data_IF_453492024318
#
_entry.id   IF_453492024318
#
_cell.length_a   1.000
_cell.length_b   1.000
_cell.length_c   1.000
_cell.angle_alpha   90.00
_cell.angle_beta   90.00
_cell.angle_gamma   90.00
#
_symmetry.space_group_name_H-M   'P 1'
#
loop_
_entity.id
_entity.type
_entity.pdbx_description
1 polymer ?
#
# COMPACT_ATOMS: atom_id res chain seq x y z
N UNK A 1 19.79 2.57 -29.92
CA UNK A 1 20.21 1.49 -28.62
C UNK A 1 19.50 0.35 -27.83
N UNK A 2 19.69 -0.69 -28.09
CA UNK A 2 18.81 -2.08 -28.02
C UNK A 2 18.57 -2.32 -26.52
N UNK A 3 17.94 -2.36 -25.45
CA UNK A 3 17.83 -2.88 -24.34
C UNK A 3 17.92 -3.81 -24.15
N UNK A 4 19.24 -4.86 -23.96
CA UNK A 4 19.41 -6.22 -23.59
C UNK A 4 18.15 -6.90 -22.78
N UNK A 5 17.14 -7.65 -23.04
CA UNK A 5 16.48 -7.95 -22.41
C UNK A 5 17.47 -9.52 -21.30
N UNK A 6 17.55 -9.07 -20.27
CA UNK A 6 18.23 -9.94 -19.30
C UNK A 6 17.16 -11.29 -19.31
N UNK A 7 17.56 -12.54 -19.47
CA UNK A 7 16.68 -13.58 -18.94
C UNK A 7 16.91 -13.89 -17.55
N UNK A 8 15.32 -13.75 -17.18
CA UNK A 8 14.69 -13.45 -15.99
C UNK A 8 14.97 -15.29 -15.63
N UNK A 9 15.43 -15.36 -14.29
CA UNK A 9 15.95 -16.67 -13.50
C UNK A 9 14.21 -17.64 -13.31
N UNK A 10 14.53 -18.56 -13.52
CA UNK A 10 12.82 -19.18 -13.35
C UNK A 10 12.56 -19.54 -12.02
N UNK A 11 11.72 -18.51 -11.30
CA UNK A 11 11.52 -19.14 -9.85
C UNK A 11 10.64 -20.49 -10.31
N UNK A 12 10.98 -21.44 -8.92
CA UNK A 12 10.33 -21.96 -8.70
C UNK A 12 9.87 -22.37 -7.16
N UNK A 13 8.69 -22.44 -6.66
CA UNK A 13 8.64 -22.02 -5.62
C UNK A 13 8.76 -23.73 -4.53
N UNK A 14 9.13 -23.25 -3.47
CA UNK A 14 9.10 -24.68 -2.55
C UNK A 14 7.83 -25.42 -2.49
N UNK A 15 7.93 -26.51 -1.86
CA UNK A 15 6.84 -27.00 -1.99
C UNK A 15 6.01 -26.71 -0.99
N UNK A 16 4.61 -26.89 -1.17
CA UNK A 16 3.59 -25.92 -0.53
C UNK A 16 3.11 -26.61 0.62
N UNK A 17 2.88 -25.97 1.70
CA UNK A 17 1.88 -26.18 2.98
C UNK A 17 0.62 -25.84 2.46
N UNK A 18 -0.25 -26.75 2.82
CA UNK A 18 -1.45 -26.48 1.87
C UNK A 18 -2.28 -25.31 1.85
N UNK A 19 -2.31 -24.63 0.36
CA UNK A 19 -2.09 -23.47 0.31
C UNK A 19 -3.49 -22.47 0.74
N UNK A 20 -3.16 -21.65 2.15
CA UNK A 20 -3.68 -20.35 1.77
C UNK A 20 -3.72 -19.59 0.56
N UNK A 21 -5.16 -19.80 -0.15
CA UNK A 21 -5.19 -19.41 -1.25
C UNK A 21 -4.24 -18.22 -1.74
N UNK A 22 -3.34 -17.56 -2.42
CA UNK A 22 -3.04 -16.15 -3.15
C UNK A 22 -4.03 -15.71 -3.98
N UNK A 23 -4.68 -14.47 -3.41
CA UNK A 23 -5.23 -13.34 -4.04
C UNK A 23 -4.15 -12.51 -4.94
N UNK A 24 -4.62 -11.85 -6.17
CA UNK A 24 -4.03 -10.76 -6.54
C UNK A 24 -5.05 -9.80 -7.12
N UNK A 25 -4.95 -8.33 -7.18
CA UNK A 25 -5.24 -7.61 -7.43
C UNK A 25 -4.46 -6.98 -8.84
N UNK A 26 -4.87 -6.57 -9.84
CA UNK A 26 -4.07 -5.56 -11.09
C UNK A 26 -5.08 -4.72 -11.36
N UNK A 27 -4.20 -3.48 -11.17
CA UNK A 27 -4.92 -2.36 -11.43
C UNK A 27 -5.15 -2.17 -13.22
N UNK A 28 -4.29 -2.77 -14.20
CA UNK A 28 -3.49 -2.74 -15.69
C UNK A 28 -2.80 -1.88 -16.06
N UNK A 29 -1.80 -1.37 -14.93
CA UNK A 29 -0.82 -0.25 -15.12
C UNK A 29 0.25 -0.82 -15.70
N UNK A 30 0.77 -0.24 -16.76
CA UNK A 30 1.85 -0.66 -17.59
C UNK A 30 2.82 -0.61 -16.63
N UNK A 31 3.49 -0.63 -15.81
CA UNK A 31 4.30 -0.82 -14.71
C UNK A 31 4.35 -2.16 -14.20
N UNK A 32 3.03 -2.47 -13.71
CA UNK A 32 2.73 -4.11 -13.02
C UNK A 32 3.43 -4.97 -13.80
N UNK A 33 3.26 -4.82 -15.10
CA UNK A 33 3.63 -6.05 -16.00
C UNK A 33 5.29 -6.08 -16.33
N UNK A 34 5.28 -5.01 -16.71
CA UNK A 34 7.01 -4.64 -16.47
C UNK A 34 7.74 -4.50 -15.56
N UNK A 35 8.06 -4.42 -14.46
CA UNK A 35 8.29 -4.56 -13.11
C UNK A 35 8.13 -5.93 -12.07
N UNK A 36 6.53 -6.00 -12.64
CA UNK A 36 6.19 -7.68 -12.02
C UNK A 36 5.63 -7.52 -10.59
N UNK A 37 5.07 -6.44 -10.30
CA UNK A 37 4.06 -6.59 -9.44
C UNK A 37 2.59 -6.35 -9.50
N UNK A 38 2.21 -6.44 -8.33
CA UNK A 38 0.49 -6.64 -8.34
C UNK A 38 -0.45 -5.16 -7.26
N UNK A 39 -0.92 -4.64 -7.91
CA UNK A 39 -1.65 -3.41 -6.75
C UNK A 39 -1.95 -4.16 -5.40
N UNK A 40 -2.53 -5.05 -5.17
CA UNK A 40 -2.65 -5.60 -3.86
C UNK A 40 -2.53 -7.29 -4.05
N UNK A 41 -1.35 -8.14 -3.14
CA UNK A 41 -1.73 -9.22 -2.89
C UNK A 41 -2.23 -9.72 -1.54
N UNK A 42 -3.53 -10.96 -1.23
CA UNK A 42 -3.60 -11.28 -0.34
C UNK A 42 -3.74 -12.43 -0.46
N UNK A 43 -3.25 -13.03 1.21
CA UNK A 43 -2.80 -14.48 1.26
C UNK A 43 -3.51 -14.61 3.16
N UNK A 44 -4.50 -15.28 3.23
CA UNK A 44 -5.17 -15.74 4.25
C UNK A 44 -6.08 -14.44 4.53
N UNK A 45 -5.83 -14.07 5.81
CA UNK A 45 -6.09 -12.46 6.37
C UNK A 45 -5.03 -11.50 6.06
N UNK A 46 -3.56 -11.71 5.20
CA UNK A 46 -2.86 -10.96 4.97
C UNK A 46 -3.38 -9.78 3.78
N UNK A 47 -3.45 -8.53 4.08
CA UNK A 47 -3.11 -8.12 2.31
C UNK A 47 -2.14 -7.28 2.51
N UNK A 48 -1.25 -6.98 1.65
CA UNK A 48 0.01 -5.99 1.23
C UNK A 48 -1.04 -5.08 -0.04
N UNK A 49 -0.74 -3.81 -0.27
CA UNK A 49 -0.56 -2.73 -0.99
C UNK A 49 0.54 -2.39 -1.45
N UNK A 50 0.67 -2.13 -2.56
CA UNK A 50 1.49 -1.91 -3.18
C UNK A 50 2.29 -0.66 -3.20
N UNK A 51 3.38 0.23 -3.11
CA UNK A 51 3.65 1.66 -3.69
C UNK A 51 2.67 2.09 -4.12
N UNK A 52 1.46 2.91 -3.87
CA UNK A 52 1.03 3.76 -4.44
C UNK A 52 1.23 5.39 -5.06
N UNK A 53 0.78 5.41 -6.23
CA UNK A 53 1.46 7.11 -6.51
C UNK A 53 0.62 7.61 -7.59
N UNK A 54 0.12 8.78 -7.60
CA UNK A 54 -0.83 9.56 -8.08
C UNK A 54 -0.60 9.55 -9.62
N UNK A 55 0.26 8.87 -10.29
CA UNK A 55 1.15 8.55 -11.46
C UNK A 55 -0.08 8.47 -12.83
N UNK A 56 0.03 8.82 -13.74
CA UNK A 56 -1.13 8.59 -15.01
C UNK A 56 -0.49 8.10 -16.12
N UNK A 57 -0.73 7.16 -16.91
CA UNK A 57 0.12 7.13 -18.26
C UNK A 57 -0.32 8.53 -19.08
N UNK A 58 1.28 8.80 -19.69
CA UNK A 58 1.11 10.06 -20.41
C UNK A 58 0.35 10.93 -20.40
N UNK A 59 -0.05 11.47 -18.96
CA UNK A 59 -0.35 12.64 -18.57
C UNK A 59 0.41 13.08 -17.11
N UNK A 60 -0.02 14.58 -16.54
CA UNK A 60 1.09 14.73 -15.33
C UNK A 60 -0.55 14.09 -14.66
N UNK A 61 0.83 13.67 -13.31
CA UNK A 61 -0.15 13.14 -11.94
C UNK A 61 -1.24 13.42 -11.53
N UNK A 62 -2.42 13.14 -11.25
CA UNK A 62 -3.77 13.28 -11.05
C UNK A 62 -3.21 14.53 -9.99
N UNK A 63 -3.58 15.75 -9.41
CA UNK A 63 -3.41 17.12 -8.29
C UNK A 63 -1.93 17.61 -9.12
N UNK A 64 -1.40 17.31 -10.16
CA UNK A 64 -0.06 18.53 -10.73
C UNK A 64 0.83 18.54 -9.91
N UNK A 65 1.17 19.40 -9.14
CA UNK A 65 2.16 19.63 -8.16
C UNK A 65 1.76 19.69 -6.95
N UNK A 66 0.32 20.01 -6.60
CA UNK A 66 0.00 19.75 -5.46
C UNK A 66 -0.43 18.41 -4.49
N UNK A 67 0.96 18.43 -3.25
CA UNK A 67 1.05 17.47 -3.09
C UNK A 67 -0.39 16.63 -1.56
N UNK A 68 -1.22 17.52 -1.54
CA UNK A 68 -2.12 17.26 -0.99
C UNK A 68 -2.97 16.15 -1.86
N UNK A 69 -3.32 17.03 -3.24
CA UNK A 69 -4.03 16.12 -4.38
C UNK A 69 -3.86 15.08 -4.76
N UNK A 70 -2.45 15.16 -4.77
CA UNK A 70 -1.74 13.69 -4.93
C UNK A 70 -1.56 12.64 -4.02
N UNK A 71 -2.11 12.74 -2.33
CA UNK A 71 -2.40 12.55 -1.86
C UNK A 71 -3.05 11.82 -1.54
N UNK A 72 -4.21 12.99 -1.39
CA UNK A 72 -5.73 12.51 -1.51
C UNK A 72 -6.05 10.89 -2.91
N UNK A 73 -5.21 11.47 -3.99
CA UNK A 73 -5.45 10.68 -4.78
C UNK A 73 -4.89 8.99 -4.68
N UNK A 74 -3.55 9.17 -4.06
CA UNK A 74 -2.66 8.01 -3.71
C UNK A 74 -4.08 7.24 -2.52
N UNK A 75 -4.79 7.81 -1.82
CA UNK A 75 -5.26 7.12 -0.54
C UNK A 75 -6.57 6.35 -1.01
N UNK A 76 -7.76 7.10 -2.14
CA UNK A 76 -8.50 6.56 -2.49
C UNK A 76 -8.02 5.77 -3.44
N UNK A 77 -6.88 5.55 -4.60
CA UNK A 77 -6.54 3.95 -5.04
C UNK A 77 -6.31 3.11 -3.85
N UNK A 78 -5.68 3.28 -2.80
CA UNK A 78 -5.60 2.35 -1.93
C UNK A 78 -6.66 1.74 -1.38
N UNK A 79 -7.57 2.42 -1.18
CA UNK A 79 -9.09 2.06 -0.90
C UNK A 79 -9.63 0.86 -1.60
N UNK A 80 -9.54 1.85 -2.81
CA UNK A 80 -10.21 0.74 -4.43
C UNK A 80 -9.64 -0.49 -4.44
N UNK A 81 -8.09 -0.84 -3.99
CA UNK A 81 -6.94 -1.87 -3.74
C UNK A 81 -7.39 -2.68 -2.88
N UNK A 82 -7.59 -2.07 -1.73
CA UNK A 82 -8.06 -3.21 -0.84
C UNK A 82 -9.43 -3.54 -0.72
N UNK A 83 -10.71 -2.84 -1.07
CA UNK A 83 -12.02 -3.00 -1.75
C UNK A 83 -11.91 -4.46 -2.44
N UNK A 84 -11.39 -4.42 -3.56
CA UNK A 84 -11.45 -5.53 -4.36
C UNK A 84 -10.54 -7.16 -3.97
N UNK A 85 -9.81 -6.85 -2.60
CA UNK A 85 -9.39 -8.05 -1.77
C UNK A 85 -10.52 -8.05 -0.86
N UNK A 86 -11.70 -7.86 -0.82
CA UNK A 86 -12.43 -7.63 0.20
C UNK A 86 -12.08 -7.18 1.99
N UNK A 87 -11.49 -6.49 1.84
CA UNK A 87 -10.49 -5.53 2.84
C UNK A 87 -10.99 -3.81 2.58
N UNK A 88 -11.01 -3.25 3.42
CA UNK A 88 -11.17 -1.98 3.52
C UNK A 88 -10.36 -1.08 4.40
N UNK A 89 -10.85 0.35 4.36
CA UNK A 89 -9.52 1.07 5.22
C UNK A 89 -9.70 0.75 6.74
N UNK A 90 -10.57 0.67 7.31
CA UNK A 90 -10.52 0.13 8.94
C UNK A 90 -9.41 -1.51 9.20
N UNK A 91 -9.48 -1.91 7.99
CA UNK A 91 -8.61 -3.17 8.62
C UNK A 91 -7.17 -2.66 8.10
N UNK A 92 -6.57 -1.34 7.61
CA UNK A 92 -4.99 -0.99 7.13
C UNK A 92 -4.76 -1.01 9.44
N UNK A 93 -3.50 -1.55 9.00
CA UNK A 93 -2.83 -1.67 10.42
C UNK A 93 -1.86 -1.05 10.67
N UNK A 94 -1.15 -0.74 9.14
CA UNK A 94 -0.05 0.18 9.10
C UNK A 94 0.24 0.86 7.57
N UNK A 95 0.46 2.11 7.38
CA UNK A 95 1.10 2.87 6.27
C UNK A 95 2.71 3.36 6.28
N UNK A 96 3.19 3.42 5.52
CA UNK A 96 4.11 3.47 4.71
C UNK A 96 4.51 4.93 3.63
N UNK A 97 4.69 6.24 3.95
CA UNK A 97 4.61 7.00 3.46
C UNK A 97 6.08 7.93 2.92
N UNK A 98 6.34 7.89 1.71
CA UNK A 98 7.49 8.64 1.27
C UNK A 98 7.72 9.97 0.53
N UNK A 99 8.12 10.99 0.37
CA UNK A 99 7.69 12.44 0.39
C UNK A 99 9.20 12.48 -0.23
N UNK A 100 9.03 13.60 -1.14
CA UNK A 100 10.38 13.94 -2.45
C UNK A 100 10.78 15.28 -1.23
N UNK A 101 9.98 16.11 -0.51
CA UNK A 101 10.43 16.92 0.48
C UNK A 101 9.25 17.19 1.82
N UNK A 102 9.94 16.86 3.04
CA UNK A 102 9.40 16.19 4.08
C UNK A 102 9.08 17.47 5.10
N UNK A 103 9.45 19.15 4.12
CA UNK A 103 9.16 20.22 5.07
C UNK A 103 7.60 20.34 4.62
N UNK A 104 6.78 19.82 3.82
CA UNK A 104 5.47 19.79 3.57
C UNK A 104 4.43 18.65 4.25
N UNK A 105 5.50 17.97 4.92
CA UNK A 105 4.92 17.11 5.99
C UNK A 105 3.23 17.15 6.41
N UNK A 106 2.98 18.21 7.10
CA UNK A 106 1.60 18.66 7.08
C UNK A 106 0.45 18.84 6.42
N UNK A 107 0.63 19.11 4.79
CA UNK A 107 -0.45 18.99 4.10
C UNK A 107 -0.73 17.74 3.90
N UNK A 108 0.38 16.40 3.96
CA UNK A 108 0.29 15.04 3.28
C UNK A 108 -0.41 14.61 4.59
N UNK A 109 0.13 14.84 6.04
CA UNK A 109 -0.83 14.51 7.27
C UNK A 109 -2.05 14.66 7.19
N UNK A 110 -2.64 15.96 7.38
CA UNK A 110 -3.70 16.10 7.31
C UNK A 110 -4.94 15.86 6.16
N UNK A 111 -4.29 15.20 4.97
CA UNK A 111 -5.17 14.20 4.13
C UNK A 111 -5.02 12.59 4.53
N UNK A 112 -3.84 12.18 4.79
CA UNK A 112 -3.74 11.24 5.80
C UNK A 112 -4.89 11.52 7.14
N UNK A 113 -4.99 12.09 8.11
CA UNK A 113 -6.05 12.13 8.82
C UNK A 113 -7.20 11.89 8.65
N UNK A 114 -7.53 12.69 7.30
CA UNK A 114 -9.57 12.52 7.52
C UNK A 114 -9.64 11.42 6.95
N UNK A 115 -8.86 10.27 6.08
CA UNK A 115 -9.17 9.11 5.81
C UNK A 115 -8.94 7.73 7.02
N UNK A 116 -7.91 7.93 8.23
CA UNK A 116 -7.66 7.49 8.59
C UNK A 116 -7.77 7.60 10.23
N UNK A 117 -8.35 9.04 10.41
CA UNK A 117 -8.33 9.64 12.14
C UNK A 117 -8.71 8.50 13.57
N UNK A 118 -9.72 7.57 12.47
CA UNK A 118 -10.73 6.90 13.80
C UNK A 118 -9.76 5.89 13.70
N UNK A 119 -9.44 5.50 12.63
CA UNK A 119 -8.41 3.82 12.24
C UNK A 119 -6.87 3.76 12.93
N UNK A 120 -6.54 4.98 12.50
CA UNK A 120 -5.04 5.24 13.64
C UNK A 120 -4.04 4.28 13.32
N UNK A 121 -3.60 3.60 12.09
CA UNK A 121 -2.77 2.75 11.70
C UNK A 121 -1.39 3.12 12.28
N UNK A 122 -0.42 2.58 12.51
CA UNK A 122 0.60 2.55 12.47
C UNK A 122 1.51 3.39 11.55
N UNK A 123 1.93 4.59 11.12
CA UNK A 123 2.67 4.93 10.20
C UNK A 123 4.11 5.43 10.64
N UNK A 124 4.48 5.88 9.42
CA UNK A 124 6.02 6.12 8.98
C UNK A 124 6.09 7.27 7.89
N UNK A 125 6.21 8.31 8.07
CA UNK A 125 6.59 9.25 7.06
C UNK A 125 8.08 9.50 6.96
N UNK A 126 8.86 9.57 5.43
CA UNK A 126 9.78 9.63 5.54
C UNK A 126 10.35 10.49 4.04
N UNK A 127 11.41 11.21 4.09
CA UNK A 127 12.16 11.65 2.96
C UNK A 127 12.78 10.61 2.28
N UNK A 128 12.64 10.96 0.68
CA UNK A 128 13.40 10.12 0.09
C UNK A 128 13.79 10.77 -1.33
N UNK A 129 14.71 11.01 -1.77
CA UNK A 129 15.84 11.26 -2.81
C UNK A 129 15.14 11.36 -4.15
N UNK A 130 14.13 10.84 -4.16
CA UNK A 130 13.77 10.63 -5.42
C UNK A 130 12.41 9.88 -5.48
N UNK A 131 11.11 9.69 -6.34
CA UNK A 131 10.54 8.37 -6.89
C UNK A 131 10.33 8.31 -7.97
N UNK A 132 9.70 7.38 -9.11
CA UNK A 132 10.18 7.20 -10.37
C UNK A 132 9.87 8.26 -11.56
N UNK A 133 8.81 8.92 -10.92
CA UNK A 133 8.70 10.19 -11.78
C UNK A 133 8.99 11.45 -11.32
N UNK A 134 9.84 12.48 -11.24
CA UNK A 134 9.81 13.55 -10.88
C UNK A 134 9.07 14.81 -10.74
N UNK A 135 7.57 14.22 -11.36
CA UNK A 135 6.43 14.89 -10.77
C UNK A 135 5.72 14.31 -10.07
N UNK A 136 5.94 13.16 -9.49
CA UNK A 136 5.97 12.60 -8.47
C UNK A 136 5.78 13.47 -6.83
N UNK A 137 5.03 13.23 -6.21
CA UNK A 137 5.54 14.04 -4.77
C UNK A 137 5.23 13.10 -3.31
N UNK A 138 4.39 12.17 -3.11
CA UNK A 138 4.33 11.44 -2.36
C UNK A 138 3.94 9.82 -3.33
N UNK A 139 4.95 8.74 -2.06
CA UNK A 139 3.91 7.23 -2.72
C UNK A 139 3.76 7.01 -1.19
N UNK A 140 2.69 5.97 -1.36
CA UNK A 140 2.31 5.14 -0.05
C UNK A 140 2.08 3.75 -0.39
N UNK A 141 2.76 2.54 0.93
CA UNK A 141 2.34 1.53 0.97
C UNK A 141 1.29 1.34 1.95
N UNK A 142 0.25 0.40 2.22
CA UNK A 142 -0.50 -0.06 3.35
C UNK A 142 -0.37 -1.43 3.30
N UNK A 143 -0.48 -2.07 4.85
CA UNK A 143 -0.80 -3.66 5.43
C UNK A 143 -2.05 -3.51 6.06
N UNK A 144 -2.82 -4.26 5.32
CA UNK A 144 -4.36 -4.68 6.27
C UNK A 144 -4.70 -6.47 6.71
N UNK A 145 -4.97 -6.13 7.53
CA UNK A 145 -5.53 -7.70 7.87
C UNK A 145 -7.13 -7.81 8.40
N UNK A 146 -7.52 -8.72 7.78
CA UNK A 146 -8.81 -9.24 7.92
C UNK A 146 -9.14 -10.55 8.58
N UNK A 147 -10.40 -10.34 9.28
CA UNK A 147 -10.38 -10.79 10.82
C UNK A 147 -11.40 -10.55 12.10
N UNK A 148 -11.60 -11.69 12.35
CA UNK A 148 -12.60 -11.26 13.77
C UNK A 148 -11.10 -10.26 14.91
N UNK A 149 -11.37 -9.20 15.04
CA UNK A 149 -10.13 -8.88 16.01
C UNK A 149 -10.55 -10.00 17.20
N UNK A 150 -9.12 -10.25 17.41
CA UNK A 150 -9.06 -10.91 18.80
C UNK A 150 -9.25 -9.97 19.90
N UNK A 151 -10.32 -9.81 20.80
CA UNK A 151 -10.12 -8.71 21.27
C UNK A 151 -9.30 -8.81 22.79
N UNK A 152 -9.05 -7.50 23.13
CA UNK A 152 -7.72 -7.54 23.89
C UNK A 152 -8.07 -8.28 25.15
N UNK A 153 -9.05 -8.61 25.74
CA UNK A 153 -9.23 -9.35 26.92
C UNK A 153 -9.38 -10.63 26.53
N UNK A 154 -9.31 -11.81 25.34
CA UNK A 154 -8.66 -12.66 25.03
C UNK A 154 -7.50 -12.87 24.92
N UNK A 155 -6.93 -12.10 24.98
CA UNK A 155 -5.24 -12.00 25.39
C UNK A 155 -4.84 -12.01 26.25
N UNK A 156 -5.30 -12.01 27.84
CA UNK A 156 -5.40 -11.82 29.18
C UNK A 156 -5.16 -13.56 29.35
N UNK A 157 -3.82 -14.15 29.87
CA UNK A 157 -4.31 -15.75 30.47
C UNK A 157 -5.22 -15.73 31.54
N UNK A 158 -5.94 -16.81 31.39
CA UNK A 158 -6.92 -18.11 31.96
C UNK A 158 -6.47 -17.51 32.89
N UNK A 159 -6.38 -17.15 34.22
CA UNK A 159 -6.60 -17.35 35.37
C UNK A 159 -4.92 -16.34 36.15
N UNK A 160 -5.76 -15.20 37.21
CA UNK A 160 -5.26 -14.97 38.51
C UNK A 160 -6.49 -14.51 38.81
N UNK A 161 -7.22 -15.14 39.26
CA UNK A 161 -8.36 -14.57 40.60
C UNK A 161 -7.46 -14.66 41.68
N UNK A 162 -8.01 -14.03 42.56
CA UNK A 162 -7.82 -14.31 44.41
C UNK A 162 -9.72 -13.89 44.48
#
# INVERSE_FOLDING_TARGET
>A
MAVQLFDRPRYSPPPTLPAMGRFRVSSGGEWEAAVGYSRAVRVGAHIAVAGTTAARPNQPPAGGDDIAEQTREVLRRIESALNQTGASLSDVVRTRIFVTDISRWHEVGLVHGAFFGDIRPAATMVEVSALIDPALLVEIEADAIVGKLVRPLDLLPIGVLP
#
